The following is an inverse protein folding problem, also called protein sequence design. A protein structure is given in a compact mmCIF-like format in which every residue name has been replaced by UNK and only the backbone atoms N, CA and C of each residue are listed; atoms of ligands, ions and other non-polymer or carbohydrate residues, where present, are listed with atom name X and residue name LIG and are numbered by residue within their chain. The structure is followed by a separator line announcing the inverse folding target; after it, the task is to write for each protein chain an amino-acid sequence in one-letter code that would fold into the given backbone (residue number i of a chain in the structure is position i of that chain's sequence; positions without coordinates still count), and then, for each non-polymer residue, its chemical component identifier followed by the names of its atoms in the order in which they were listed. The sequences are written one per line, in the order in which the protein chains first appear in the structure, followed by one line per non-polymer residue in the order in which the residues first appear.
data_IF_358946703041
#
_entry.id   IF_358946703041
#
_cell.length_a   1.000
_cell.length_b   1.000
_cell.length_c   1.000
_cell.angle_alpha   90.00
_cell.angle_beta   90.00
_cell.angle_gamma   90.00
#
_symmetry.space_group_name_H-M   'P 1'
#
loop_
_entity.id
_entity.type
_entity.pdbx_description
1 polymer ?
#
# COMPACT_ATOMS: atom_id res chain seq x y z
N UNK A 1 4.86 -31.42 -8.32
CA UNK A 1 3.94 -30.32 -7.63
C UNK A 1 5.10 -29.51 -6.37
N UNK A 2 5.94 -30.85 -5.65
CA UNK A 2 6.57 -29.76 -4.91
C UNK A 2 7.60 -28.54 -5.73
N UNK A 3 8.06 -28.87 -6.72
CA UNK A 3 9.16 -28.05 -7.29
C UNK A 3 8.02 -26.91 -7.87
N UNK A 4 7.17 -26.55 -8.01
CA UNK A 4 6.55 -25.81 -8.65
C UNK A 4 6.04 -24.83 -7.57
N UNK A 5 5.48 -25.35 -6.17
CA UNK A 5 5.57 -24.46 -5.30
C UNK A 5 7.42 -24.16 -4.59
N UNK A 6 8.02 -24.73 -4.86
CA UNK A 6 9.20 -24.09 -4.70
C UNK A 6 9.74 -22.93 -4.96
N UNK A 7 9.25 -23.19 -6.97
CA UNK A 7 9.58 -22.17 -7.70
C UNK A 7 8.73 -21.17 -7.42
N UNK A 8 7.68 -21.14 -6.82
CA UNK A 8 6.57 -19.49 -6.41
C UNK A 8 7.41 -19.17 -5.13
N UNK A 9 8.29 -20.14 -4.26
CA UNK A 9 8.31 -19.61 -2.79
C UNK A 9 9.52 -18.51 -3.06
N UNK A 10 10.69 -19.24 -3.44
CA UNK A 10 11.83 -19.12 -3.93
C UNK A 10 11.69 -17.33 -4.91
N UNK A 11 10.71 -17.03 -6.21
CA UNK A 11 10.34 -15.98 -7.09
C UNK A 11 9.39 -15.19 -5.87
N UNK A 12 9.13 -15.18 -5.09
CA UNK A 12 8.43 -14.34 -3.75
C UNK A 12 9.44 -13.54 -3.05
N UNK A 13 10.14 -14.78 -2.64
CA UNK A 13 11.64 -13.98 -1.42
C UNK A 13 11.79 -13.38 -2.24
N UNK A 14 12.24 -13.24 -3.62
CA UNK A 14 13.09 -12.39 -4.52
C UNK A 14 11.81 -11.35 -4.98
N UNK A 15 10.89 -11.37 -5.16
CA UNK A 15 10.22 -10.02 -5.46
C UNK A 15 10.62 -9.04 -3.78
N UNK A 16 9.82 -9.90 -2.69
CA UNK A 16 10.02 -9.17 -1.46
C UNK A 16 11.59 -8.57 -1.46
N UNK A 17 12.47 -9.13 -1.76
CA UNK A 17 13.77 -8.53 -1.49
C UNK A 17 14.12 -7.26 -2.71
N UNK A 18 13.68 -7.29 -3.66
CA UNK A 18 13.70 -6.62 -4.69
C UNK A 18 13.18 -5.38 -4.12
N UNK A 19 11.44 -5.09 -4.22
CA UNK A 19 10.77 -4.40 -3.52
C UNK A 19 11.49 -3.75 -1.94
N UNK A 20 12.10 -4.12 -1.32
CA UNK A 20 12.87 -3.65 -0.26
C UNK A 20 14.18 -2.93 -0.42
N UNK A 21 15.08 -3.32 -1.45
CA UNK A 21 16.35 -2.81 -2.30
C UNK A 21 16.02 -1.55 -3.05
N UNK A 22 14.28 -1.30 -3.62
CA UNK A 22 14.06 -0.35 -3.94
C UNK A 22 13.75 0.84 -3.17
N UNK A 23 12.97 0.37 -2.14
CA UNK A 23 12.75 1.53 -1.11
C UNK A 23 13.39 1.59 -0.15
N UNK A 24 14.87 1.19 -0.14
CA UNK A 24 16.23 1.40 0.22
C UNK A 24 17.11 2.65 -0.53
N UNK A 25 16.70 2.89 -1.94
CA UNK A 25 17.34 3.49 -2.91
C UNK A 25 18.29 2.82 -3.11
N UNK A 26 18.64 1.69 -2.93
CA UNK A 26 19.62 0.37 -2.84
C UNK A 26 19.55 0.29 -4.51
N UNK A 27 18.42 -0.04 -5.45
CA UNK A 27 18.54 -0.30 -6.40
C UNK A 27 17.17 0.43 -7.58
N UNK A 28 17.05 0.37 -9.11
CA UNK A 28 16.43 1.34 -9.57
C UNK A 28 14.33 0.34 -9.52
N UNK A 29 13.96 1.00 -9.66
CA UNK A 29 12.51 0.39 -9.85
C UNK A 29 12.29 0.09 -11.48
N UNK A 30 11.79 -1.01 -12.15
CA UNK A 30 12.19 -1.40 -13.57
C UNK A 30 13.02 -1.34 -14.21
N UNK A 31 14.60 -1.24 -13.44
CA UNK A 31 15.60 -0.80 -14.04
C UNK A 31 15.71 0.69 -14.86
N UNK A 32 14.48 1.64 -14.40
CA UNK A 32 14.31 2.82 -15.10
C UNK A 32 14.50 3.89 -14.29
N UNK A 33 14.20 3.65 -12.80
CA UNK A 33 14.01 4.88 -12.34
C UNK A 33 14.87 4.61 -10.95
N UNK A 34 15.87 5.34 -10.78
CA UNK A 34 16.56 5.12 -9.05
C UNK A 34 15.89 6.40 -8.18
N UNK A 35 15.09 5.65 -7.49
CA UNK A 35 14.12 6.78 -6.38
C UNK A 35 14.57 6.51 -4.70
N UNK A 36 14.93 7.64 -4.36
CA UNK A 36 15.25 8.10 -2.67
C UNK A 36 14.66 7.71 -1.95
N UNK A 37 14.50 7.27 -0.77
CA UNK A 37 14.12 6.65 0.32
C UNK A 37 13.18 8.22 0.61
N UNK A 38 13.27 9.29 0.65
CA UNK A 38 12.35 10.39 0.53
C UNK A 38 11.58 10.72 -0.30
N UNK A 39 11.76 10.60 -1.41
CA UNK A 39 10.84 10.08 -2.13
C UNK A 39 9.90 9.50 -2.12
N UNK A 40 9.98 8.14 -1.73
CA UNK A 40 8.83 6.88 -1.49
C UNK A 40 8.23 7.14 -0.42
N UNK A 41 8.91 7.70 0.98
CA UNK A 41 8.14 7.66 2.19
C UNK A 41 7.06 9.39 2.03
N UNK A 42 7.97 10.33 1.59
CA UNK A 42 7.11 11.49 1.40
C UNK A 42 5.72 11.90 0.59
N UNK A 43 5.55 10.29 -0.69
CA UNK A 43 4.35 10.86 -1.53
C UNK A 43 3.40 9.89 -0.83
N UNK A 44 2.36 11.30 -1.25
CA UNK A 44 0.86 11.00 -0.50
C UNK A 44 1.14 10.68 0.92
N UNK A 45 1.85 11.13 1.81
CA UNK A 45 1.13 11.09 3.82
C UNK A 45 0.65 10.61 4.39
N UNK A 46 -0.97 11.41 3.65
CA UNK A 46 -2.16 10.93 4.17
C UNK A 46 -2.64 8.99 4.35
N UNK A 47 -2.36 8.73 2.54
CA UNK A 47 -2.87 7.71 2.46
C UNK A 47 -2.43 6.31 2.77
N UNK A 48 -0.67 6.98 3.01
CA UNK A 48 0.31 6.11 3.55
C UNK A 48 0.39 5.68 4.53
N UNK A 49 -0.25 6.80 5.77
CA UNK A 49 -0.68 6.65 7.10
C UNK A 49 -1.57 5.04 7.56
N UNK A 50 -2.39 5.21 6.93
CA UNK A 50 -3.40 4.39 6.92
C UNK A 50 -2.98 3.01 6.77
N UNK A 51 -2.48 2.97 5.46
CA UNK A 51 -1.94 1.31 5.03
C UNK A 51 -1.38 1.40 6.00
N UNK A 52 0.18 1.97 6.38
CA UNK A 52 1.25 1.47 7.45
C UNK A 52 0.53 1.11 8.88
N UNK A 53 -0.68 1.84 9.47
CA UNK A 53 -1.42 1.39 10.85
C UNK A 53 -1.58 -0.10 10.11
N UNK A 54 -2.00 -0.47 9.01
CA UNK A 54 -2.76 -1.69 8.43
C UNK A 54 -1.68 -2.52 8.43
N UNK A 55 -0.57 -2.33 7.79
CA UNK A 55 0.71 -3.43 7.50
C UNK A 55 1.15 -3.34 8.96
N UNK A 56 1.50 -2.51 9.92
CA UNK A 56 1.81 -2.55 10.69
C UNK A 56 1.41 -4.14 11.51
N UNK A 57 -0.19 -3.68 12.15
CA UNK A 57 -1.00 -4.35 12.63
C UNK A 57 -0.51 -6.11 12.68
N UNK A 58 -0.68 -5.81 10.81
CA UNK A 58 -0.58 -7.55 9.76
C UNK A 58 0.51 -7.92 10.38
N UNK A 59 1.88 -6.74 10.41
CA UNK A 59 3.01 -7.56 10.58
C UNK A 59 3.31 -8.09 12.02
N UNK A 60 2.64 -7.50 13.01
CA UNK A 60 2.89 -8.02 14.20
C UNK A 60 1.76 -9.09 14.36
N UNK A 61 0.70 -9.40 13.88
CA UNK A 61 -0.43 -10.57 14.16
C UNK A 61 0.87 -11.43 12.99
N UNK A 62 1.53 -11.70 12.35
CA UNK A 62 2.10 -12.76 11.56
C UNK A 62 3.36 -13.07 11.89
N UNK A 63 4.06 -11.55 12.76
CA UNK A 63 4.79 -12.23 13.60
C UNK A 63 4.88 -13.61 14.82
N UNK A 64 3.39 -13.53 15.31
CA UNK A 64 3.02 -14.27 16.46
C UNK A 64 2.98 -15.26 16.29
N UNK A 65 2.26 -15.58 14.70
CA UNK A 65 2.40 -16.98 14.02
C UNK A 65 3.71 -17.60 13.98
N UNK A 66 4.48 -16.91 13.37
CA UNK A 66 6.12 -17.68 13.21
C UNK A 66 6.46 -18.01 14.40
N UNK A 67 6.03 -17.85 15.37
CA UNK A 67 6.27 -18.39 16.90
C UNK A 67 5.97 -20.15 16.81
N UNK A 68 4.96 -20.33 16.35
CA UNK A 68 4.29 -21.66 15.90
C UNK A 68 5.28 -22.67 15.66
N UNK A 69 5.31 -23.93 16.86
CA UNK A 69 6.08 -24.56 16.13
C UNK A 69 6.41 -24.98 14.85
N UNK A 70 4.93 -25.73 14.69
CA UNK A 70 4.54 -26.48 12.76
C UNK A 70 4.26 -25.66 12.14
N UNK A 71 4.52 -25.94 11.18
CA UNK A 71 4.48 -25.57 9.88
C UNK A 71 2.89 -25.18 9.28
N UNK A 72 1.92 -26.38 9.48
CA UNK A 72 0.54 -26.70 9.19
C UNK A 72 -0.08 -25.85 10.12
N UNK A 73 -0.02 -25.77 11.25
CA UNK A 73 -0.18 -24.93 12.01
C UNK A 73 -0.49 -23.26 11.86
N UNK A 74 0.64 -23.03 11.32
CA UNK A 74 1.17 -21.45 10.61
C UNK A 74 0.22 -21.30 9.68
N UNK A 75 0.39 -22.75 8.77
CA UNK A 75 -0.60 -22.41 7.63
C UNK A 75 -2.30 -22.01 7.87
N UNK A 76 -2.54 -22.66 9.00
CA UNK A 76 -3.96 -22.77 8.83
C UNK A 76 -4.39 -21.21 9.80
N UNK A 77 -3.43 -21.29 10.82
CA UNK A 77 -3.09 -19.30 11.50
C UNK A 77 -3.27 -18.51 10.52
N UNK A 78 -2.68 -18.17 9.36
CA UNK A 78 -2.66 -17.66 8.36
C UNK A 78 -3.75 -17.19 7.17
N UNK A 79 -4.25 -18.96 7.49
CA UNK A 79 -5.65 -18.71 6.37
C UNK A 79 -6.90 -17.66 7.11
N UNK A 80 -6.24 -17.78 8.27
CA UNK A 80 -7.83 -17.48 9.33
C UNK A 80 -7.08 -16.03 9.59
N UNK A 81 -5.99 -15.94 9.80
CA UNK A 81 -5.90 -14.16 9.63
C UNK A 81 -6.12 -13.46 8.64
N UNK A 82 -5.78 -14.08 7.36
CA UNK A 82 -6.19 -13.28 6.17
C UNK A 82 -7.96 -12.59 6.07
N UNK A 83 -8.66 -13.97 6.73
CA UNK A 83 -10.25 -13.58 6.50
C UNK A 83 -10.43 -12.71 7.58
N UNK A 84 -9.53 -12.61 8.70
CA UNK A 84 -9.87 -11.57 10.03
C UNK A 84 -9.67 -9.91 9.10
N UNK A 85 -8.46 -10.59 8.56
CA UNK A 85 -7.56 -9.00 7.84
C UNK A 85 -8.32 -8.06 7.03
N UNK A 86 -9.33 -9.37 6.14
CA UNK A 86 -10.37 -8.75 4.93
C UNK A 86 -11.67 -8.11 5.83
N UNK A 87 -11.69 -8.65 6.77
CA UNK A 87 -12.98 -8.17 7.44
C UNK A 87 -12.89 -6.75 7.88
N UNK A 88 -11.30 -6.88 8.87
CA UNK A 88 -10.78 -5.65 9.46
C UNK A 88 -11.15 -4.41 8.64
N UNK A 89 -10.05 -4.62 7.71
CA UNK A 89 -10.31 -3.38 5.94
C UNK A 89 -11.42 -2.99 5.78
N UNK A 90 -12.08 -4.03 5.83
CA UNK A 90 -13.58 -3.82 5.37
C UNK A 90 -15.17 -3.04 5.74
N UNK A 91 -14.31 -3.28 7.48
CA UNK A 91 -14.91 -2.74 8.24
C UNK A 91 -14.37 -0.85 8.48
N UNK A 92 -13.36 -1.27 8.54
CA UNK A 92 -12.62 0.30 9.06
C UNK A 92 -12.88 1.17 7.66
N UNK A 93 -13.11 0.85 6.16
CA UNK A 93 -13.37 1.47 5.07
C UNK A 93 -15.10 2.44 5.56
N UNK A 94 -15.77 1.62 6.32
CA UNK A 94 -17.26 1.60 6.73
C UNK A 94 -17.80 2.72 7.80
N UNK A 95 -16.86 1.80 8.97
CA UNK A 95 -17.10 2.65 10.31
C UNK A 95 -16.10 3.94 10.93
N UNK A 96 -14.90 4.40 10.23
CA UNK A 96 -14.09 5.51 10.51
C UNK A 96 -13.91 5.34 12.14
N UNK A 97 -14.78 4.86 12.96
CA UNK A 97 -14.37 4.40 14.43
C UNK A 97 -13.67 2.81 14.75
N UNK A 98 -12.40 2.55 15.08
CA UNK A 98 -12.18 1.17 15.52
C UNK A 98 -13.51 0.49 16.45
N UNK A 99 -13.76 -0.94 16.10
CA UNK A 99 -14.84 -1.16 17.30
C UNK A 99 -13.63 -1.36 18.63
N UNK A 100 -14.52 -1.08 19.64
CA UNK A 100 -13.53 -1.31 21.00
C UNK A 100 -13.18 -2.77 21.44
N UNK A 101 -11.80 -2.99 20.88
CA UNK A 101 -11.21 -4.13 20.89
C UNK A 101 -10.99 -4.78 22.34
N UNK A 102 -11.52 -5.73 23.03
CA UNK A 102 -11.97 -6.63 23.80
C UNK A 102 -10.63 -7.88 23.78
N UNK A 103 -9.51 -7.82 23.91
CA UNK A 103 -8.82 -9.02 24.10
C UNK A 103 -9.32 -10.87 24.36
N UNK A 104 -9.98 -11.25 23.77
CA UNK A 104 -10.52 -12.39 24.24
C UNK A 104 -9.17 -13.39 24.06
N UNK A 105 -8.61 -13.86 25.04
CA UNK A 105 -7.52 -14.63 25.19
C UNK A 105 -8.43 -16.07 24.27
N UNK A 106 -7.76 -16.53 23.13
CA UNK A 106 -8.40 -17.94 22.79
C UNK A 106 -8.77 -18.79 23.94
N UNK A 107 -9.45 -18.95 24.78
CA UNK A 107 -10.23 -20.21 25.77
C UNK A 107 -10.36 -20.76 24.77
N UNK A 108 -9.62 -22.20 24.96
CA UNK A 108 -9.82 -23.21 23.66
C UNK A 108 -8.92 -23.11 22.37
N UNK A 109 -7.76 -23.27 22.20
CA UNK A 109 -7.60 -24.61 21.28
C UNK A 109 -8.22 -25.74 22.05
N UNK A 110 -9.17 -26.02 21.30
CA UNK A 110 -10.15 -27.13 21.79
C UNK A 110 -9.36 -28.04 21.93
N UNK A 111 -8.82 -29.11 22.49
CA UNK A 111 -8.69 -30.46 22.46
C UNK A 111 -9.01 -31.04 21.13
N UNK A 112 -8.44 -30.93 20.19
CA UNK A 112 -9.12 -31.95 18.97
C UNK A 112 -9.12 -33.32 19.07
N UNK A 113 -9.86 -33.88 19.43
CA UNK A 113 -10.23 -34.94 19.71
C UNK A 113 -9.99 -36.04 18.37
N UNK A 114 -9.40 -35.92 17.82
CA UNK A 114 -8.69 -36.87 16.79
C UNK A 114 -9.61 -37.00 15.64
N UNK A 115 -10.58 -36.60 15.23
CA UNK A 115 -11.46 -36.71 14.43
C UNK A 115 -12.33 -35.71 13.42
N UNK A 116 -12.03 -34.49 13.87
CA UNK A 116 -12.41 -33.19 13.19
C UNK A 116 -11.80 -33.01 12.07
N UNK A 117 -11.65 -33.54 10.73
CA UNK A 117 -11.24 -32.95 9.72
C UNK A 117 -12.10 -31.47 9.31
N UNK A 118 -11.30 -30.98 10.33
CA UNK A 118 -11.82 -29.66 10.00
C UNK A 118 -10.50 -28.86 9.11
N UNK A 119 -10.78 -29.62 7.65
CA UNK A 119 -9.97 -29.28 6.79
C UNK A 119 -9.80 -27.25 7.14
N UNK A 120 -8.57 -26.81 6.57
CA UNK A 120 -8.25 -25.23 6.46
C UNK A 120 -9.52 -24.27 5.88
N UNK A 121 -10.50 -24.02 6.66
CA UNK A 121 -11.57 -23.11 6.07
C UNK A 121 -11.96 -22.41 7.16
N UNK A 122 -10.76 -21.28 6.81
CA UNK A 122 -10.75 -19.92 7.81
C UNK A 122 -12.39 -19.25 7.96
N UNK A 123 -12.84 -18.95 8.99
CA UNK A 123 -14.03 -18.14 9.24
C UNK A 123 -14.20 -17.35 10.29
N UNK A 124 -14.81 -16.47 9.89
CA UNK A 124 -15.23 -15.41 10.75
C UNK A 124 -16.18 -16.24 12.07
N UNK A 125 -15.17 -15.60 13.32
CA UNK A 125 -15.71 -16.24 14.58
C UNK A 125 -16.72 -14.42 14.95
N UNK A 126 -18.04 -15.10 15.70
CA UNK A 126 -18.95 -14.27 16.26
C UNK A 126 -19.65 -14.44 17.70
N UNK A 127 -19.47 -13.88 18.52
CA UNK A 127 -19.87 -13.90 19.67
C UNK A 127 -20.92 -12.80 20.47
N UNK A 128 -21.84 -13.17 19.79
CA UNK A 128 -23.26 -12.14 19.77
C UNK A 128 -23.41 -11.87 18.75
N UNK A 129 -23.32 -10.53 18.76
CA UNK A 129 -23.20 -9.42 17.72
C UNK A 129 -21.92 -8.65 16.86
N UNK A 130 -20.93 -9.49 18.08
CA UNK A 130 -19.43 -8.85 17.71
C UNK A 130 -19.04 -9.71 17.09
N UNK A 131 -17.80 -9.30 16.28
CA UNK A 131 -16.45 -10.60 15.32
C UNK A 131 -15.56 -10.59 16.10
N UNK A 132 -14.80 -11.77 16.63
CA UNK A 132 -14.03 -12.26 17.41
C UNK A 132 -12.77 -12.63 16.62
N UNK A 133 -11.46 -11.63 16.69
CA UNK A 133 -10.40 -12.09 15.75
C UNK A 133 -9.41 -12.90 16.99
N UNK A 134 -9.22 -13.92 16.23
CA UNK A 134 -8.30 -14.59 17.48
C UNK A 134 -6.79 -14.54 16.77
N UNK A 135 -6.55 -14.24 15.33
CA UNK A 135 -4.92 -14.51 15.04
C UNK A 135 -4.69 -12.86 14.50
N UNK A 136 -5.42 -11.60 14.02
CA UNK A 136 -5.55 -10.83 13.67
C UNK A 136 -5.76 -9.72 15.08
N UNK A 137 -4.42 -8.85 15.42
CA UNK A 137 -3.88 -7.48 16.18
C UNK A 137 -4.56 -6.55 15.55
N UNK A 138 -6.00 -6.10 16.27
CA UNK A 138 -6.77 -5.01 16.08
C UNK A 138 -6.50 -4.19 17.33
N UNK A 139 -5.22 -3.22 17.50
CA UNK A 139 -4.88 -2.04 18.87
C UNK A 139 -4.54 -0.37 17.83
N UNK A 140 -5.23 -0.14 18.84
CA UNK A 140 -5.41 1.70 18.27
C UNK A 140 -3.48 1.90 18.44
N UNK A 141 -3.13 2.49 16.82
CA UNK A 141 -1.84 2.55 17.25
C UNK A 141 -1.74 4.22 17.33
N UNK A 142 -0.52 4.19 18.73
CA UNK A 142 -0.75 6.04 18.72
C UNK A 142 0.59 6.91 18.44
N UNK A 143 1.63 5.72 18.10
CA UNK A 143 2.98 5.89 17.85
C UNK A 143 2.92 6.33 15.71
N UNK A 144 3.77 7.35 15.81
CA UNK A 144 4.10 7.99 14.46
C UNK A 144 4.96 6.45 13.81
N UNK A 145 4.26 6.01 12.52
CA UNK A 145 4.72 4.73 11.62
C UNK A 145 5.49 5.72 10.35
N UNK A 146 6.92 5.50 10.41
CA UNK A 146 7.74 5.42 9.03
C UNK A 146 6.96 4.07 8.08
N UNK A 147 6.84 4.41 6.91
CA UNK A 147 6.53 4.04 5.62
C UNK A 147 7.33 2.56 5.22
N UNK A 148 8.61 2.83 5.14
CA UNK A 148 9.72 2.60 4.64
C UNK A 148 10.11 1.59 5.56
N UNK A 149 9.95 1.45 7.42
CA UNK A 149 10.50 0.77 8.19
C UNK A 149 9.20 -0.60 8.26
N UNK A 150 8.05 0.19 8.04
CA UNK A 150 6.98 -1.14 7.87
C UNK A 150 6.88 -1.45 6.71
N UNK A 151 7.47 -1.41 5.49
CA UNK A 151 7.74 -1.80 4.32
C UNK A 151 8.85 -2.88 4.56
N UNK A 152 10.13 -2.52 5.46
CA UNK A 152 11.00 -3.20 5.41
C UNK A 152 10.75 -4.72 6.36
N UNK A 153 10.44 -4.32 7.53
CA UNK A 153 9.91 -5.43 8.67
C UNK A 153 9.01 -6.06 7.82
N UNK A 154 8.12 -5.71 7.26
CA UNK A 154 6.63 -6.29 6.63
C UNK A 154 7.53 -7.48 5.56
N UNK A 155 8.53 -7.00 4.61
CA UNK A 155 9.00 -7.97 3.88
C UNK A 155 9.79 -8.73 4.26
N UNK A 156 10.74 -8.61 5.69
CA UNK A 156 11.21 -9.61 6.60
C UNK A 156 10.43 -11.15 6.99
N UNK A 157 9.60 -10.31 7.18
CA UNK A 157 8.25 -10.85 8.31
C UNK A 157 7.61 -12.38 6.98
N UNK A 158 7.23 -11.55 6.12
CA UNK A 158 6.98 -12.11 5.14
C UNK A 158 8.02 -13.07 4.21
N UNK A 159 9.42 -13.31 4.24
CA UNK A 159 10.75 -14.13 3.85
C UNK A 159 10.12 -14.78 4.68
N UNK A 160 9.99 -14.91 6.07
CA UNK A 160 10.45 -15.46 6.89
C UNK A 160 9.13 -16.84 7.01
N UNK A 161 7.99 -16.42 6.45
CA UNK A 161 7.02 -17.23 6.02
C UNK A 161 7.05 -17.81 5.22
N UNK A 162 7.62 -17.28 4.29
CA UNK A 162 7.82 -18.12 2.93
C UNK A 162 8.76 -19.24 3.21
N UNK A 163 9.65 -18.75 4.19
CA UNK A 163 11.01 -20.09 4.22
C UNK A 163 10.11 -21.30 4.95
N UNK A 164 9.71 -20.71 6.27
CA UNK A 164 8.75 -21.93 6.86
C UNK A 164 7.58 -22.41 6.10
N UNK A 165 7.48 -21.83 5.25
CA UNK A 165 6.12 -22.66 4.26
C UNK A 165 6.78 -23.75 3.41
N UNK A 166 7.92 -23.03 3.35
CA UNK A 166 8.81 -24.06 1.61
C UNK A 166 9.23 -25.11 2.46
N UNK A 167 9.43 -25.40 3.91
CA UNK A 167 9.76 -26.23 4.97
C UNK A 167 8.66 -27.15 4.75
N UNK A 168 7.53 -26.93 4.76
CA UNK A 168 5.94 -27.51 4.65
C UNK A 168 5.81 -28.13 3.47
N UNK A 169 6.99 -28.06 2.14
CA UNK A 169 5.87 -27.70 0.77
C UNK A 169 5.86 -29.34 0.54
N UNK A 170 6.36 -30.37 1.03
CA UNK A 170 6.05 -32.28 0.80
C UNK A 170 4.73 -32.81 1.65
N UNK A 171 3.95 -31.74 2.08
CA UNK A 171 2.85 -31.78 3.21
C UNK A 171 1.47 -32.27 2.01
N UNK A 172 1.23 -33.08 1.67
CA UNK A 172 -0.11 -33.15 0.78
C UNK A 172 -1.03 -31.97 0.22
N UNK A 173 -1.61 -32.40 -0.96
CA UNK A 173 -2.03 -31.87 -2.00
C UNK A 173 -3.03 -30.60 -1.29
N UNK A 174 -3.81 -30.56 -0.57
CA UNK A 174 -4.71 -28.88 0.66
C UNK A 174 -4.03 -28.79 1.08
N UNK A 175 -2.52 -28.97 1.79
CA UNK A 175 -1.52 -27.43 2.22
C UNK A 175 -1.27 -27.17 1.09
N UNK A 176 -0.43 -27.43 -0.08
CA UNK A 176 -0.58 -27.02 -1.42
C UNK A 176 -1.18 -25.88 -2.12
N UNK A 177 -2.28 -26.12 -2.05
CA UNK A 177 -3.71 -25.32 -2.65
C UNK A 177 -4.32 -24.28 -1.53
N UNK A 178 -3.91 -24.19 -0.21
CA UNK A 178 -3.88 -23.62 0.89
C UNK A 178 -2.83 -22.35 1.03
N UNK A 179 -1.50 -23.15 0.41
CA UNK A 179 -0.17 -22.22 0.15
C UNK A 179 -0.40 -21.32 -0.73
N UNK A 180 -0.47 -21.75 -1.81
CA UNK A 180 -1.10 -21.08 -2.88
C UNK A 180 -2.19 -19.55 -2.83
N UNK A 181 -2.99 -20.09 -2.33
CA UNK A 181 -3.98 -19.17 -1.70
C UNK A 181 -3.19 -18.28 -0.88
N UNK A 182 -2.51 -18.15 0.67
CA UNK A 182 -1.41 -17.40 1.22
C UNK A 182 -1.06 -16.78 0.15
N UNK A 183 -0.09 -16.85 -1.05
CA UNK A 183 0.47 -16.74 -1.69
C UNK A 183 -0.10 -15.51 -2.48
N UNK A 184 -1.01 -15.61 -3.29
CA UNK A 184 -2.57 -14.98 -3.93
C UNK A 184 -2.75 -13.88 -3.52
N UNK A 185 -2.84 -13.88 -1.72
CA UNK A 185 -3.63 -13.07 -1.19
C UNK A 185 -2.19 -11.99 -0.96
N UNK A 186 -1.06 -12.77 -0.67
CA UNK A 186 0.32 -11.47 -0.49
C UNK A 186 0.45 -10.71 -1.58
N UNK A 187 0.43 -11.23 -2.57
CA UNK A 187 0.81 -11.03 -4.06
C UNK A 187 -0.33 -9.99 -4.42
N UNK A 188 -0.98 -9.85 -3.79
CA UNK A 188 -2.56 -9.27 -4.45
C UNK A 188 -2.40 -7.88 -3.42
N UNK A 189 -2.86 -8.19 -2.16
CA UNK A 189 -2.36 -7.25 -1.09
C UNK A 189 -1.33 -6.34 -1.59
N UNK A 190 -0.14 -6.96 -0.81
CA UNK A 190 0.93 -6.52 -0.49
C UNK A 190 1.72 -6.13 -1.53
N UNK A 191 1.93 -7.22 -2.07
CA UNK A 191 3.12 -6.74 -3.38
C UNK A 191 2.77 -5.65 -4.73
N UNK A 192 1.54 -5.84 -4.86
CA UNK A 192 0.74 -5.13 -5.82
C UNK A 192 1.07 -3.88 -5.12
N UNK A 193 0.04 -3.63 -4.20
CA UNK A 193 -0.02 -2.18 -3.46
C UNK A 193 1.67 -1.57 -3.30
N UNK A 194 2.74 -2.45 -2.88
CA UNK A 194 3.82 -1.51 -2.87
C UNK A 194 4.34 -1.21 -4.67
N UNK A 195 4.25 -1.88 -5.35
CA UNK A 195 4.69 -1.84 -6.83
C UNK A 195 4.27 -0.72 -7.34
N UNK A 196 2.09 -0.51 -7.09
CA UNK A 196 1.81 0.51 -7.27
C UNK A 196 2.41 1.53 -6.77
N UNK A 197 2.61 2.24 -5.86
CA UNK A 197 2.87 2.77 -4.99
C UNK A 197 4.53 3.40 -5.59
N UNK A 198 5.29 2.72 -5.96
CA UNK A 198 7.00 2.65 -6.49
C UNK A 198 6.63 3.36 -7.89
N UNK A 199 5.61 2.64 -8.54
CA UNK A 199 5.64 2.90 -10.15
C UNK A 199 5.09 4.40 -10.22
N UNK A 200 4.06 4.76 -9.37
CA UNK A 200 3.15 6.22 -8.80
C UNK A 200 4.61 7.54 -8.71
N UNK A 201 5.10 6.58 -7.61
CA UNK A 201 6.42 7.76 -7.28
C UNK A 201 7.60 8.27 -8.71
N UNK A 202 7.59 6.55 -9.34
CA UNK A 202 8.60 6.94 -10.47
C UNK A 202 8.23 8.19 -11.71
N UNK A 203 7.07 7.82 -11.70
CA UNK A 203 5.92 8.34 -12.65
C UNK A 203 6.56 10.16 -12.31
N UNK A 204 6.26 10.33 -11.44
CA UNK A 204 6.51 11.74 -10.41
C UNK A 204 7.68 12.29 -10.85
N UNK A 205 8.70 11.42 -10.37
CA UNK A 205 10.18 11.52 -10.30
C UNK A 205 11.06 11.44 -12.07
N UNK A 206 10.07 10.90 -12.71
CA UNK A 206 10.83 10.99 -14.22
C UNK A 206 9.48 12.45 -15.07
N UNK A 207 8.74 12.43 -15.05
CA UNK A 207 7.94 13.73 -15.32
C UNK A 207 8.95 15.05 -14.56
N UNK A 208 9.69 15.22 -13.66
CA UNK A 208 10.13 16.02 -12.86
C UNK A 208 11.94 16.06 -13.68
N UNK A 209 12.40 15.25 -13.78
CA UNK A 209 13.79 15.13 -14.62
C UNK A 209 13.36 15.40 -16.45
N UNK A 210 12.19 14.88 -17.07
CA UNK A 210 12.22 15.66 -18.34
C UNK A 210 11.67 17.04 -18.36
N UNK A 211 10.93 17.27 -17.36
CA UNK A 211 10.86 18.93 -17.72
C UNK A 211 12.02 19.60 -16.96
N UNK A 212 12.81 19.49 -15.95
CA UNK A 212 14.34 20.12 -16.22
C UNK A 212 14.96 20.11 -16.91
N UNK A 213 15.31 18.68 -17.91
CA UNK A 213 16.03 18.30 -19.15
C UNK A 213 15.66 19.62 -20.00
N UNK A 214 13.91 19.23 -20.16
CA UNK A 214 13.61 20.36 -21.34
C UNK A 214 13.79 21.71 -20.80
N UNK A 215 13.77 22.08 -19.86
CA UNK A 215 13.87 23.89 -19.46
C UNK A 215 15.16 24.10 -20.07
N UNK A 216 16.19 23.58 -19.27
CA UNK A 216 17.65 23.54 -19.44
C UNK A 216 18.17 23.63 -21.16
N UNK A 217 17.81 22.22 -22.43
CA UNK A 217 17.91 22.63 -23.14
C UNK A 217 16.98 24.25 -23.90
N UNK A 218 16.10 24.78 -23.55
CA UNK A 218 15.20 25.89 -24.29
C UNK A 218 16.52 27.10 -23.64
N UNK A 219 16.46 27.04 -22.26
CA UNK A 219 17.87 28.14 -21.99
C UNK A 219 19.03 28.14 -22.50
N UNK A 220 19.82 26.57 -22.88
CA UNK A 220 20.62 26.61 -23.77
C UNK A 220 20.95 27.28 -25.15
N UNK A 221 19.48 27.17 -25.89
CA UNK A 221 19.21 27.70 -27.00
C UNK A 221 19.24 29.08 -27.04
N UNK A 222 18.47 29.98 -26.24
CA UNK A 222 17.91 31.68 -25.89
C UNK A 222 19.42 32.05 -25.83
N UNK A 223 20.93 31.40 -25.27
CA UNK A 223 21.86 32.12 -24.55
C UNK A 223 22.56 31.96 -25.95
N UNK A 224 22.44 30.85 -26.92
CA UNK A 224 23.31 31.18 -27.97
C UNK A 224 22.79 31.58 -29.33
N UNK A 225 21.32 31.96 -28.72
CA UNK A 225 20.59 33.21 -30.49
C UNK A 225 21.27 34.46 -29.70
N UNK A 226 21.50 34.79 -27.91
CA UNK A 226 21.56 36.20 -27.34
C UNK A 226 23.10 36.27 -27.71
N UNK A 227 24.07 35.34 -27.66
CA UNK A 227 25.41 35.44 -28.17
C UNK A 227 25.75 36.05 -29.76
N UNK A 228 24.87 35.12 -30.50
CA UNK A 228 24.85 35.56 -32.28
C UNK A 228 24.64 37.06 -32.09
N UNK A 229 23.45 37.47 -31.74
CA UNK A 229 22.76 38.79 -31.47
C UNK A 229 24.30 40.06 -31.38
N UNK A 230 24.74 39.36 -30.02
CA UNK A 230 25.46 40.63 -29.54
C UNK A 230 26.90 40.90 -30.53
N UNK A 231 27.00 39.22 -31.20
CA UNK A 231 28.57 39.31 -32.14
C UNK A 231 28.07 40.31 -33.39
N UNK A 232 26.85 40.19 -33.75
CA UNK A 232 26.53 41.05 -34.97
C UNK A 232 26.56 42.21 -34.40
N UNK A 233 26.07 42.94 -33.40
CA UNK A 233 26.38 44.36 -32.67
C UNK A 233 27.62 44.63 -32.98
N UNK A 234 28.61 44.07 -32.13
CA UNK A 234 30.48 44.53 -32.37
C UNK A 234 30.47 44.21 -33.46
N UNK A 235 30.72 43.55 -34.58
CA UNK A 235 30.67 43.93 -35.73
C UNK A 235 29.88 45.08 -36.64
N UNK A 236 29.24 45.24 -36.21
CA UNK A 236 28.18 46.97 -36.46
C UNK A 236 29.41 48.28 -36.35
N UNK A 237 29.36 47.99 -34.84
CA UNK A 237 30.44 49.78 -34.03
C UNK A 237 31.55 49.47 -34.82
N UNK A 238 32.46 48.33 -35.27
CA UNK A 238 34.00 48.50 -35.98
C UNK A 238 33.31 48.87 -37.57
N UNK A 239 32.35 48.95 -38.35
CA UNK A 239 32.49 49.47 -39.31
C UNK A 239 31.70 51.18 -39.36
N UNK A 240 31.27 52.18 -38.45
CA UNK A 240 31.22 53.67 -38.10
C UNK A 240 32.06 54.26 -37.65
N UNK A 241 33.27 54.09 -38.27
CA UNK A 241 34.46 54.89 -37.85
C UNK A 241 35.15 55.70 -39.37
N UNK A 242 34.23 56.19 -39.84
CA UNK A 242 34.71 56.97 -41.18
C UNK A 242 33.25 57.08 -42.10
N UNK A 243 32.72 58.04 -41.82
CA UNK A 243 31.93 58.84 -42.72
C UNK A 243 32.11 60.45 -42.55
N UNK A 244 32.06 61.07 -43.43
CA UNK A 244 31.88 62.50 -43.49
C UNK A 244 30.89 63.59 -42.83
N UNK A 245 30.42 64.64 -42.29
CA UNK A 245 29.39 65.28 -41.92
C UNK A 245 28.41 65.58 -43.19
N UNK A 246 27.29 65.67 -43.09
CA UNK A 246 26.17 66.65 -43.83
C UNK A 246 25.51 67.54 -43.60
N UNK A 247 25.24 68.41 -43.86
CA UNK A 247 24.96 69.92 -43.70
C UNK A 247 23.06 69.96 -43.34
N UNK A 248 22.22 70.71 -43.06
CA UNK A 248 21.09 70.70 -42.83
C UNK A 248 20.45 71.54 -44.24
N UNK A 249 18.80 70.92 -44.51
CA UNK A 249 17.53 71.00 -43.52
C UNK A 249 16.40 70.84 -44.23
N UNK A 250 15.58 71.63 -43.06
CA UNK A 250 14.29 70.90 -43.68
C UNK A 250 12.73 70.51 -43.52
N UNK A 251 11.79 71.27 -42.40
CA UNK A 251 10.55 70.72 -42.64
C UNK A 251 9.87 70.02 -43.28
N UNK A 252 9.05 69.09 -43.03
CA UNK A 252 7.57 69.20 -44.05
C UNK A 252 6.63 68.05 -42.63
N UNK A 253 5.33 68.80 -42.70
CA UNK A 253 4.18 67.96 -42.13
C UNK A 253 3.64 66.51 -42.78
N UNK A 254 3.20 65.99 -41.76
CA UNK A 254 2.09 65.37 -42.12
C UNK A 254 1.32 63.55 -41.78
N UNK A 255 0.28 63.13 -41.20
CA UNK A 255 -0.33 62.22 -41.40
C UNK A 255 -0.42 60.71 -40.69
N UNK A 256 -1.37 60.52 -39.52
CA UNK A 256 -2.25 59.73 -40.21
C UNK A 256 -2.07 58.62 -40.55
N UNK A 257 -2.94 57.33 -39.88
CA UNK A 257 -4.00 56.72 -39.30
C UNK A 257 -4.14 55.74 -38.36
N UNK A 258 -5.09 55.42 -37.76
CA UNK A 258 -5.94 54.49 -36.54
C UNK A 258 -5.17 52.88 -36.93
N UNK A 259 -5.09 52.64 -35.06
CA UNK A 259 -5.85 51.67 -35.08
C UNK A 259 -7.27 50.55 -35.52
N UNK A 260 -7.74 49.66 -35.06
CA UNK A 260 -7.64 48.65 -34.24
C UNK A 260 -7.76 47.19 -34.66
N UNK A 261 -8.26 46.39 -33.87
CA UNK A 261 -9.51 45.15 -33.10
C UNK A 261 -8.63 43.60 -32.86
N UNK A 262 -8.93 42.54 -33.09
CA UNK A 262 -9.65 41.99 -31.76
C UNK A 262 -10.29 40.53 -32.05
N UNK A 263 -9.70 39.71 -31.33
CA UNK A 263 -10.34 38.22 -30.82
C UNK A 263 -10.38 37.32 -29.54
N UNK A 264 -11.08 37.10 -28.99
CA UNK A 264 -11.36 36.14 -27.91
C UNK A 264 -11.70 34.58 -28.53
N UNK A 265 -11.79 33.72 -27.48
CA UNK A 265 -12.41 33.16 -27.47
C UNK A 265 -11.89 31.88 -26.45
N UNK A 266 -12.61 31.47 -25.63
CA UNK A 266 -12.36 30.13 -24.42
C UNK A 266 -13.97 30.08 -23.83
N UNK A 267 -14.73 29.02 -24.70
CA UNK A 267 -14.97 27.28 -23.96
C UNK A 267 -16.13 27.67 -22.50
N UNK A 268 -17.16 26.54 -23.10
CA UNK A 268 -18.32 26.68 -22.57
C UNK A 268 -17.65 25.79 -21.08
N UNK A 269 -18.38 25.46 -19.83
CA UNK A 269 -18.72 24.61 -18.81
C UNK A 269 -20.08 24.44 -18.16
N UNK A 270 -20.82 23.13 -18.55
CA UNK A 270 -22.08 22.69 -18.09
C UNK A 270 -22.44 22.03 -16.56
N UNK A 271 -22.49 22.54 -15.44
CA UNK A 271 -22.92 21.99 -14.37
C UNK A 271 -24.62 21.31 -14.04
N UNK A 272 -24.27 20.09 -13.88
CA UNK A 272 -25.83 19.14 -13.23
C UNK A 272 -25.09 18.57 -12.02
N UNK A 273 -26.32 18.85 -11.42
CA UNK A 273 -26.59 18.47 -9.71
C UNK A 273 -27.73 17.58 -9.73
N UNK A 274 -27.72 16.59 -9.02
CA UNK A 274 -29.19 15.55 -8.43
C UNK A 274 -29.58 15.97 -7.58
N UNK A 275 -31.18 15.17 -7.44
CA UNK A 275 -32.06 14.91 -6.27
C UNK A 275 -33.09 13.43 -6.95
N UNK A 276 -33.92 12.76 -6.13
CA UNK A 276 -33.63 12.40 -4.30
C UNK A 276 -34.02 10.98 -4.55
N UNK A 277 -34.43 10.53 -3.16
CA UNK A 277 -35.14 10.19 -2.43
C UNK A 277 -36.21 9.16 -2.71
N UNK A 278 -36.58 7.98 -2.46
CA UNK A 278 -37.26 7.76 -0.77
C UNK A 278 -36.99 6.14 -0.96
N UNK A 279 -37.44 5.18 0.03
CA UNK A 279 -37.82 5.04 1.95
C UNK A 279 -38.43 3.82 1.47
N UNK A 280 -38.94 3.32 2.80
CA UNK A 280 -39.67 2.06 3.00
C UNK A 280 -39.28 0.84 3.04
N UNK A 281 -39.30 -0.58 4.09
CA UNK A 281 -40.44 -0.45 5.01
C UNK A 281 -40.34 -1.56 6.13
N UNK A 282 -40.40 -1.76 7.57
CA UNK A 282 -40.59 -2.50 8.34
C UNK A 282 -40.75 -4.20 8.04
N UNK A 283 -40.59 -4.97 9.45
CA UNK A 283 -40.98 -5.64 10.47
C UNK A 283 -40.70 -6.53 10.87
N UNK A 284 -40.54 -6.99 12.55
CA UNK A 284 -40.95 -7.73 13.20
C UNK A 284 -40.61 -9.46 12.87
N UNK A 285 -40.02 -10.58 14.06
CA UNK A 285 -40.32 -10.41 15.28
C UNK A 285 -39.70 -10.93 16.28
N UNK A 286 -39.39 -11.36 17.49
CA UNK A 286 -38.99 -12.49 18.55
C UNK A 286 -40.08 -13.02 19.05
N UNK A 287 -40.21 -14.51 19.54
CA UNK A 287 -39.72 -14.64 20.94
C UNK A 287 -39.18 -15.38 21.64
N UNK A 288 -38.39 -15.07 22.77
CA UNK A 288 -38.07 -16.11 24.16
C UNK A 288 -38.88 -17.01 24.36
N UNK A 289 -37.88 -17.88 25.08
CA UNK A 289 -38.31 -18.94 26.16
C UNK A 289 -37.38 -19.38 27.23
N UNK A 290 -37.42 -19.68 28.43
CA UNK A 290 -36.61 -19.75 29.73
C UNK A 290 -35.56 -21.42 29.75
N UNK A 291 -34.83 -21.15 30.78
CA UNK A 291 -33.77 -21.47 31.12
C UNK A 291 -34.40 -22.27 32.20
N UNK A 292 -33.97 -23.72 32.21
CA UNK A 292 -34.22 -25.35 32.72
C UNK A 292 -33.24 -25.46 34.19
N UNK A 293 -33.41 -25.33 35.46
CA UNK A 293 -32.29 -25.65 36.22
C UNK A 293 -32.24 -27.04 36.48
N UNK A 294 -31.22 -27.24 37.58
CA UNK A 294 -31.01 -28.62 38.47
C UNK A 294 -29.80 -30.05 37.35
N UNK A 295 -28.89 -30.24 37.84
CA UNK A 295 -28.60 -30.58 39.04
C UNK A 295 -27.59 -31.52 39.02
N UNK A 296 -26.76 -31.70 39.79
CA UNK A 296 -25.85 -32.81 40.27
C UNK A 296 -24.54 -33.04 40.56
N UNK A 297 -23.97 -32.96 41.84
CA UNK A 297 -22.85 -33.19 42.48
C UNK A 297 -22.31 -34.95 42.44
N UNK A 298 -20.97 -34.72 42.33
CA UNK A 298 -20.09 -36.25 42.75
C UNK A 298 -18.50 -35.63 42.14
N UNK A 299 -17.66 -35.48 43.55
CA UNK A 299 -16.95 -36.21 44.04
C UNK A 299 -15.75 -37.11 43.98
N UNK A 300 -14.86 -37.25 44.60
CA UNK A 300 -13.42 -37.63 44.90
C UNK A 300 -12.49 -37.59 43.27
N UNK A 301 -11.34 -38.00 42.99
CA UNK A 301 -10.68 -38.31 44.36
C UNK A 301 -9.39 -38.20 44.28
N UNK A 302 -8.27 -37.80 44.55
CA UNK A 302 -6.54 -37.19 44.32
C UNK A 302 -6.12 -38.63 44.23
N UNK A 303 -4.74 -37.91 43.14
CA UNK A 303 -3.45 -38.53 43.23
C UNK A 303 -2.00 -38.23 42.36
N UNK A 304 -1.61 -37.20 43.23
CA UNK A 304 -0.23 -37.11 43.00
C UNK A 304 1.00 -38.07 42.51
N UNK A 305 1.89 -38.23 41.85
CA UNK A 305 2.72 -38.79 42.26
C UNK A 305 4.26 -38.49 42.06
N UNK A 306 4.84 -38.82 43.04
CA UNK A 306 6.43 -38.17 43.02
C UNK A 306 7.37 -38.31 42.11
N UNK A 307 8.72 -37.27 41.89
CA UNK A 307 9.65 -37.55 40.87
C UNK A 307 10.81 -37.92 41.61
N UNK A 308 11.86 -38.76 41.07
CA UNK A 308 12.91 -39.18 41.95
C UNK A 308 14.10 -38.41 41.17
N UNK A 309 14.96 -38.38 42.11
CA UNK A 309 16.31 -37.56 42.11
C UNK A 309 17.10 -38.48 41.32
#
# INVERSE_FOLDING_TARGET
MADHLERIIVKRKADLSYLRRVHEGRSHWLNVAKLKRRQVCEWRKPMLRTRCERWFLLGLSIGRLLAQPNSGLLLRSMMQLIVEYEHFINYAQKSRKFPPFKWYPSAATSVDDGKSSRETRAQLHKVGRKVIFEHFLAYSVTIPLDYCEIVFSLCEVLSLVYNKLLAQSAMTKSSHEAILKVDTWIKTHILVAMSKHLSDVSRQVLAYQFNKIANNLQNTTIDSAEANSNATKSANVAAVSNRPLPEPPTQDASKLEKNPEDTKSTVNEEQKMPSGMTAERSSKASPEQDPVTAGGALESLAAEPELPA
#
